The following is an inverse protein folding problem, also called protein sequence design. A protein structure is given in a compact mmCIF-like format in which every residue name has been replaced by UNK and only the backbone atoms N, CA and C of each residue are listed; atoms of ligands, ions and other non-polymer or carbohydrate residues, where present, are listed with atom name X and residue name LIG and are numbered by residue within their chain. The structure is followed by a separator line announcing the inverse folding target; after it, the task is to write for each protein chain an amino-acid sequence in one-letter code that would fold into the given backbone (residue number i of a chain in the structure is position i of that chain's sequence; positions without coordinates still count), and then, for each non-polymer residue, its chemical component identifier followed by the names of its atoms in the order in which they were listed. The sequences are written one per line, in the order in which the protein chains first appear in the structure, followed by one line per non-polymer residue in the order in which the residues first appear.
data_IF_526833996142
#
_entry.id   IF_526833996142
#
_cell.length_a   1.000
_cell.length_b   1.000
_cell.length_c   1.000
_cell.angle_alpha   90.00
_cell.angle_beta   90.00
_cell.angle_gamma   90.00
#
_symmetry.space_group_name_H-M   'P 1'
#
loop_
_entity.id
_entity.type
_entity.pdbx_description
1 polymer ?
#
# COMPACT_ATOMS: atom_id res chain seq x y z
N UNK A 1 -10.00 -10.58 -27.34
CA UNK A 1 -8.80 -10.94 -26.01
C UNK A 1 -7.97 -9.74 -25.47
N UNK A 2 -8.37 -8.96 -24.30
CA UNK A 2 -8.05 -7.96 -23.59
C UNK A 2 -6.88 -8.98 -22.63
N UNK A 3 -5.39 -7.98 -23.47
CA UNK A 3 -4.65 -8.50 -22.42
C UNK A 3 -4.32 -7.72 -21.85
N UNK A 4 -5.28 -7.86 -20.71
CA UNK A 4 -4.98 -8.06 -19.00
C UNK A 4 -5.50 -8.51 -18.41
N UNK A 5 -4.67 -8.93 -17.44
CA UNK A 5 -4.79 -9.50 -16.33
C UNK A 5 -4.58 -8.85 -14.83
N UNK A 6 -5.95 -9.50 -13.91
CA UNK A 6 -6.58 -8.26 -12.63
C UNK A 6 -6.52 -9.55 -12.09
N UNK A 7 -5.83 -9.35 -10.83
CA UNK A 7 -5.65 -9.74 -9.58
C UNK A 7 -6.22 -9.23 -8.01
N UNK A 8 -7.04 -9.49 -7.52
CA UNK A 8 -7.55 -8.79 -6.18
C UNK A 8 -7.00 -8.88 -5.01
N UNK A 9 -6.27 -7.92 -4.67
CA UNK A 9 -5.36 -8.19 -3.57
C UNK A 9 -5.67 -6.92 -2.67
N UNK A 10 -4.90 -7.42 -1.38
CA UNK A 10 -4.58 -6.20 -0.27
C UNK A 10 -3.35 -5.98 0.60
N UNK A 11 -2.53 -7.75 -0.12
CA UNK A 11 -1.67 -7.79 0.18
C UNK A 11 -0.40 -6.98 -0.45
N UNK A 12 0.57 -6.24 0.10
CA UNK A 12 1.45 -5.37 0.05
C UNK A 12 2.89 -6.29 -0.65
N UNK A 13 2.69 -7.61 0.28
CA UNK A 13 3.61 -8.66 0.02
C UNK A 13 3.79 -8.98 -1.34
N UNK A 14 1.60 -9.75 -1.90
CA UNK A 14 1.38 -10.30 -2.67
C UNK A 14 2.20 -9.83 -4.30
N UNK A 15 1.75 -8.15 -3.95
CA UNK A 15 1.78 -7.12 -5.51
C UNK A 15 3.22 -6.93 -5.66
N UNK A 16 4.20 -7.61 -4.19
CA UNK A 16 5.74 -7.24 -4.69
C UNK A 16 5.84 -8.43 -5.36
N UNK A 17 5.42 -9.88 -5.24
CA UNK A 17 5.90 -11.09 -5.62
C UNK A 17 5.43 -10.37 -6.99
N UNK A 18 4.27 -9.91 -7.56
CA UNK A 18 3.95 -10.05 -8.92
C UNK A 18 4.82 -9.00 -9.78
N UNK A 19 5.11 -7.72 -8.99
CA UNK A 19 6.24 -7.12 -9.81
C UNK A 19 7.77 -7.56 -10.04
N UNK A 20 7.81 -8.39 -8.69
CA UNK A 20 9.00 -9.12 -9.04
C UNK A 20 9.13 -10.29 -10.56
N UNK A 21 7.74 -11.03 -10.40
CA UNK A 21 7.53 -11.81 -11.56
C UNK A 21 7.65 -11.12 -12.82
N UNK A 22 6.59 -10.00 -12.85
CA UNK A 22 6.50 -9.08 -13.89
C UNK A 22 7.73 -8.86 -14.85
N UNK A 23 8.87 -8.46 -13.64
CA UNK A 23 10.20 -8.01 -13.55
C UNK A 23 11.63 -9.34 -14.44
N UNK A 24 11.49 -10.17 -13.98
CA UNK A 24 11.83 -10.95 -14.33
C UNK A 24 11.04 -12.04 -15.50
N UNK A 25 10.15 -11.90 -16.27
CA UNK A 25 9.37 -12.50 -16.85
C UNK A 25 9.03 -13.79 -16.93
N UNK A 26 8.70 -14.09 -15.44
CA UNK A 26 8.52 -15.75 -14.87
C UNK A 26 6.81 -15.76 -15.21
N UNK A 27 6.24 -16.61 -14.80
CA UNK A 27 4.88 -17.35 -15.37
C UNK A 27 3.72 -17.00 -14.46
N UNK A 28 2.71 -16.21 -14.70
CA UNK A 28 1.73 -15.67 -13.92
C UNK A 28 0.67 -17.28 -13.83
N UNK A 29 -0.01 -17.54 -12.73
CA UNK A 29 -0.84 -19.03 -12.57
C UNK A 29 -2.54 -17.89 -12.56
N UNK A 30 -3.19 -18.49 -13.01
CA UNK A 30 -5.11 -18.53 -12.44
C UNK A 30 -4.90 -18.83 -11.20
N UNK A 31 -5.58 -18.03 -10.65
CA UNK A 31 -5.99 -17.68 -9.03
C UNK A 31 -7.82 -18.41 -8.78
N UNK A 32 -7.68 -19.31 -8.38
CA UNK A 32 -9.15 -19.96 -8.07
C UNK A 32 -10.04 -19.22 -6.95
N UNK A 33 -11.32 -19.61 -7.15
CA UNK A 33 -12.22 -18.72 -6.18
C UNK A 33 -11.64 -18.55 -4.86
N UNK A 34 -10.88 -19.43 -4.41
CA UNK A 34 -10.26 -19.72 -2.40
C UNK A 34 -9.07 -18.39 -2.59
N UNK A 35 -8.87 -18.12 -3.79
CA UNK A 35 -7.85 -16.62 -3.64
C UNK A 35 -6.53 -17.71 -4.10
N UNK A 36 -5.98 -18.60 -3.85
CA UNK A 36 -5.28 -19.75 -4.53
C UNK A 36 -4.48 -19.81 -5.75
N UNK A 37 -2.99 -20.02 -5.85
CA UNK A 37 -2.56 -20.07 -7.43
C UNK A 37 -3.19 -21.41 -7.77
N UNK A 38 -3.78 -21.70 -8.80
CA UNK A 38 -3.51 -22.76 -9.36
C UNK A 38 -2.17 -23.41 -10.62
N UNK A 39 -1.97 -24.67 -11.06
CA UNK A 39 -1.18 -24.78 -11.84
C UNK A 39 -0.91 -24.61 -13.43
N UNK A 40 -2.71 -23.86 -13.99
CA UNK A 40 -2.88 -23.19 -14.71
C UNK A 40 -2.11 -21.89 -15.13
N UNK A 41 -1.04 -21.64 -16.50
CA UNK A 41 -0.06 -20.48 -16.71
C UNK A 41 -1.59 -19.60 -17.20
N UNK A 42 -1.44 -18.25 -16.92
CA UNK A 42 -1.78 -17.23 -17.45
C UNK A 42 -1.76 -17.06 -18.94
N UNK A 43 -2.61 -17.17 -19.92
CA UNK A 43 -2.09 -16.59 -21.34
C UNK A 43 -2.51 -15.99 -21.73
N UNK A 44 -1.81 -15.05 -22.96
CA UNK A 44 -2.13 -13.82 -23.63
C UNK A 44 -2.73 -14.06 -24.78
N UNK A 45 -3.16 -12.88 -25.21
CA UNK A 45 -4.01 -13.09 -26.31
C UNK A 45 -3.94 -14.37 -27.47
N UNK A 46 -2.60 -14.50 -27.75
CA UNK A 46 -2.00 -15.36 -28.71
C UNK A 46 -2.02 -16.63 -28.38
N UNK A 47 -2.37 -17.23 -27.30
CA UNK A 47 -1.73 -18.63 -26.42
C UNK A 47 -0.54 -18.51 -25.74
N UNK A 48 0.31 -17.77 -26.08
CA UNK A 48 1.13 -17.15 -25.15
C UNK A 48 1.41 -17.28 -23.78
N UNK A 49 2.46 -17.43 -23.02
CA UNK A 49 2.71 -17.05 -20.86
C UNK A 49 2.45 -15.60 -21.02
N UNK A 50 1.65 -15.01 -20.28
CA UNK A 50 1.35 -13.54 -20.51
C UNK A 50 2.45 -12.70 -19.90
N UNK A 51 3.12 -12.13 -20.17
CA UNK A 51 4.43 -11.09 -20.34
C UNK A 51 3.47 -9.23 -20.12
N UNK A 52 3.37 -8.69 -18.70
CA UNK A 52 3.13 -7.44 -18.62
C UNK A 52 3.73 -6.10 -19.08
N UNK A 53 4.06 -5.52 -20.41
CA UNK A 53 4.44 -4.32 -20.40
C UNK A 53 4.12 -3.13 -19.87
N UNK A 54 2.90 -3.54 -18.73
CA UNK A 54 2.49 -1.96 -18.53
C UNK A 54 2.23 -2.62 -16.74
N UNK A 55 2.23 -2.21 -15.46
CA UNK A 55 1.73 -2.28 -13.88
C UNK A 55 1.19 -1.49 -13.65
N UNK A 56 -0.40 -1.82 -12.94
CA UNK A 56 -1.19 -0.92 -12.69
C UNK A 56 -1.36 -1.44 -11.37
N UNK A 57 -1.06 -0.41 -10.24
CA UNK A 57 -1.45 -0.25 -8.66
C UNK A 57 -2.65 0.01 -8.27
N UNK A 58 -3.97 -0.41 -8.24
CA UNK A 58 -4.85 0.46 -8.00
C UNK A 58 -4.99 1.00 -6.65
N UNK A 59 -5.10 1.34 -5.59
CA UNK A 59 -5.35 1.42 -4.28
C UNK A 59 -4.49 1.41 -3.16
N UNK A 60 -3.14 2.19 -3.90
CA UNK A 60 -2.01 2.62 -2.61
C UNK A 60 -1.97 2.91 -1.13
N UNK A 61 -3.47 3.80 -1.17
CA UNK A 61 -3.91 4.00 0.28
C UNK A 61 -4.48 2.60 1.29
N UNK A 62 -5.30 1.75 0.07
CA UNK A 62 -5.26 1.15 1.29
C UNK A 62 -4.66 -0.17 1.27
N UNK A 63 -3.47 -0.27 0.14
CA UNK A 63 -1.92 -1.05 0.74
C UNK A 63 -1.51 -0.56 2.06
N UNK A 64 -1.70 0.69 2.05
CA UNK A 64 -0.81 1.17 3.22
C UNK A 64 -1.56 0.97 4.80
N UNK A 65 -3.01 1.05 4.42
CA UNK A 65 -3.63 0.65 5.38
C UNK A 65 -3.80 -0.96 5.76
N UNK A 66 -3.57 -1.42 4.90
CA UNK A 66 -3.71 -3.02 5.59
C UNK A 66 -2.55 -3.74 5.70
N UNK A 67 -1.06 -2.75 5.77
CA UNK A 67 -0.24 -3.10 5.79
C UNK A 67 0.28 -2.66 7.35
N UNK A 68 0.00 -1.17 7.47
CA UNK A 68 -0.63 -0.51 9.14
C UNK A 68 -1.36 -1.64 9.74
N UNK A 69 -2.53 -2.25 9.50
CA UNK A 69 -3.51 -3.18 10.17
C UNK A 69 -2.47 -4.47 10.53
N UNK A 70 -1.99 -5.23 9.54
CA UNK A 70 -0.27 -6.11 9.46
C UNK A 70 0.14 -6.24 11.12
N UNK A 71 1.06 -4.79 11.11
CA UNK A 71 1.97 -4.34 11.76
C UNK A 71 1.11 -4.17 12.80
N UNK A 72 0.22 -3.75 13.19
CA UNK A 72 -0.84 -3.68 14.54
C UNK A 72 -0.80 -5.10 15.15
N UNK A 73 -1.64 -6.07 14.43
CA UNK A 73 -1.59 -7.30 14.79
C UNK A 73 -0.20 -8.39 15.04
N UNK A 74 0.86 -8.01 14.69
CA UNK A 74 2.46 -8.35 14.47
C UNK A 74 2.59 -7.72 16.39
N UNK A 75 2.33 -6.27 16.25
CA UNK A 75 2.33 -5.37 17.92
C UNK A 75 1.67 -6.53 19.02
N UNK A 76 0.18 -6.49 18.61
CA UNK A 76 -0.24 -7.50 19.59
C UNK A 76 0.35 -8.61 19.95
N UNK A 77 0.99 -9.29 19.54
CA UNK A 77 1.52 -10.34 19.18
C UNK A 77 2.91 -10.93 20.08
N UNK A 78 3.90 -9.38 19.52
CA UNK A 78 4.90 -9.10 20.51
C UNK A 78 4.61 -8.69 21.93
N UNK A 79 3.37 -7.94 22.31
CA UNK A 79 3.01 -7.37 23.71
C UNK A 79 2.14 -8.78 24.31
N UNK A 80 1.83 -9.77 23.56
CA UNK A 80 1.20 -11.09 24.09
C UNK A 80 2.67 -11.86 24.18
N UNK A 81 3.62 -12.06 24.10
CA UNK A 81 4.96 -13.03 24.25
C UNK A 81 5.34 -12.13 25.77
N UNK A 82 5.86 -10.45 25.57
CA UNK A 82 5.65 -9.87 26.84
C UNK A 82 4.95 -9.95 28.25
N UNK A 83 3.94 -9.98 27.35
CA UNK A 83 2.41 -10.56 29.44
C UNK A 83 3.08 -12.01 29.71
N UNK A 84 3.36 -12.90 28.70
CA UNK A 84 3.63 -13.70 29.26
C UNK A 84 5.17 -14.22 29.93
N UNK A 85 6.21 -13.49 29.73
CA UNK A 85 7.02 -12.96 30.83
C UNK A 85 7.22 -12.26 31.99
N UNK A 86 5.88 -11.90 31.98
CA UNK A 86 5.98 -10.50 32.86
C UNK A 86 4.76 -11.26 34.14
N UNK A 87 4.09 -12.87 33.36
CA UNK A 87 3.06 -13.61 33.94
C UNK A 87 2.00 -12.89 34.64
N UNK A 88 1.47 -11.96 33.78
CA UNK A 88 -0.28 -11.18 33.32
C UNK A 88 -1.10 -12.07 33.01
N UNK A 89 -1.97 -11.85 33.88
CA UNK A 89 -3.45 -13.16 33.56
C UNK A 89 -4.47 -12.10 33.21
N UNK A 90 -5.69 -12.79 32.91
CA UNK A 90 -7.06 -12.25 33.34
C UNK A 90 -6.73 -10.36 32.38
N UNK A 91 -7.32 -9.29 33.45
CA UNK A 91 -7.64 -8.25 32.55
C UNK A 91 -6.18 -7.70 32.28
N UNK A 92 -5.01 -7.75 33.49
CA UNK A 92 -4.10 -7.09 32.76
C UNK A 92 -3.37 -7.84 31.91
N UNK A 93 -3.80 -8.94 31.31
CA UNK A 93 -3.28 -9.27 29.93
C UNK A 93 -4.12 -8.58 29.10
N UNK A 94 -5.33 -8.99 29.06
CA UNK A 94 -5.73 -8.36 27.88
C UNK A 94 -5.54 -6.61 27.64
N UNK A 95 -5.53 -6.09 28.65
CA UNK A 95 -5.14 -4.63 28.29
C UNK A 95 -4.14 -4.52 27.80
N UNK A 96 -2.56 -5.08 28.25
CA UNK A 96 -1.72 -5.10 27.87
C UNK A 96 -1.38 -5.29 26.25
N UNK A 97 -2.65 -6.49 26.01
CA UNK A 97 -2.49 -7.12 24.26
C UNK A 97 -3.10 -6.39 23.45
N UNK A 98 -4.46 -5.59 23.59
CA UNK A 98 -5.33 -4.88 23.08
C UNK A 98 -5.25 -3.67 22.92
N UNK A 99 -4.43 -2.85 24.09
CA UNK A 99 -3.64 -1.74 24.17
C UNK A 99 -2.12 -1.61 22.77
N UNK A 100 -2.10 -2.47 22.52
CA UNK A 100 -0.63 -2.79 21.47
C UNK A 100 -1.01 -1.91 20.44
N UNK A 101 -0.34 -0.70 20.46
CA UNK A 101 -0.37 0.27 19.20
C UNK A 101 1.07 -0.02 18.57
N UNK A 102 1.13 1.12 17.28
CA UNK A 102 2.50 1.02 16.42
C UNK A 102 3.02 2.17 17.49
N UNK A 103 4.88 1.27 17.50
CA UNK A 103 5.78 2.10 18.34
C UNK A 103 6.68 3.03 16.91
N UNK A 104 7.30 3.45 16.67
CA UNK A 104 7.98 4.30 15.99
C UNK A 104 9.01 3.26 15.26
N UNK A 105 9.41 2.04 15.59
CA UNK A 105 9.89 1.34 14.57
C UNK A 105 9.13 0.57 13.70
N UNK A 106 7.93 0.72 14.00
CA UNK A 106 6.49 -0.27 13.62
C UNK A 106 6.34 1.30 12.00
N UNK A 107 6.50 2.64 12.44
CA UNK A 107 5.92 3.59 11.44
C UNK A 107 7.36 3.60 10.31
N UNK A 108 8.42 3.10 10.49
CA UNK A 108 9.75 2.76 10.00
C UNK A 108 9.71 1.86 8.92
N UNK A 109 9.23 0.91 9.69
CA UNK A 109 8.90 -0.67 8.87
C UNK A 109 7.64 -0.19 7.73
N UNK A 110 6.90 0.51 8.33
CA UNK A 110 5.51 0.63 6.98
C UNK A 110 6.24 1.33 5.90
N UNK A 111 7.01 2.69 6.70
CA UNK A 111 7.78 3.56 5.33
C UNK A 111 8.18 2.81 4.50
N UNK A 112 9.67 1.65 5.12
CA UNK A 112 10.32 1.09 4.50
C UNK A 112 9.29 0.66 3.16
N UNK A 113 8.46 -0.61 3.77
CA UNK A 113 7.95 -1.01 2.71
C UNK A 113 6.96 -0.16 1.59
N UNK A 114 6.62 0.82 1.92
CA UNK A 114 5.97 1.63 1.05
C UNK A 114 7.00 2.06 -0.01
N UNK A 115 8.59 2.53 0.08
CA UNK A 115 9.37 2.87 -0.42
C UNK A 115 9.63 1.56 -1.70
N UNK A 116 9.59 0.08 -0.97
CA UNK A 116 10.24 -1.35 -1.68
C UNK A 116 9.14 -1.15 -2.83
N UNK A 117 7.72 -0.63 -2.73
CA UNK A 117 6.76 -1.05 -3.79
C UNK A 117 7.32 -0.10 -5.08
N UNK A 118 7.58 1.07 -4.72
CA UNK A 118 8.07 2.01 -5.72
C UNK A 118 9.40 2.23 -6.16
N UNK A 119 10.51 1.37 -5.77
CA UNK A 119 11.54 1.12 -5.78
C UNK A 119 11.45 -0.35 -7.39
N UNK A 120 10.60 -1.07 -6.62
CA UNK A 120 10.63 -2.51 -7.48
C UNK A 120 10.02 -1.94 -8.50
N UNK A 121 8.53 -1.22 -8.41
CA UNK A 121 7.92 -0.62 -9.80
C UNK A 121 9.07 0.48 -10.85
N UNK A 122 9.99 0.95 -9.86
CA UNK A 122 10.84 1.55 -10.89
C UNK A 122 12.03 0.96 -11.39
N UNK A 123 12.59 -0.62 -10.64
CA UNK A 123 13.10 -0.85 -11.36
C UNK A 123 12.96 -2.45 -12.47
N UNK A 124 11.39 -2.46 -12.30
CA UNK A 124 10.77 -3.64 -13.23
C UNK A 124 11.36 -3.00 -14.97
N UNK A 125 11.70 -2.17 -15.34
CA UNK A 125 11.43 -1.58 -16.60
C UNK A 125 10.42 -1.83 -17.10
N UNK A 126 9.55 -1.69 -16.60
CA UNK A 126 7.91 -1.79 -17.63
C UNK A 126 7.44 -0.88 -17.09
N UNK A 127 6.12 -0.13 -17.67
CA UNK A 127 5.20 1.11 -17.75
C UNK A 127 5.04 0.94 -16.65
N UNK A 128 4.21 2.02 -15.55
CA UNK A 128 3.65 1.49 -14.46
C UNK A 128 2.69 3.09 -13.64
N UNK A 129 1.56 2.87 -13.45
CA UNK A 129 0.68 3.92 -12.83
C UNK A 129 0.22 3.02 -11.77
N UNK A 130 0.85 4.46 -10.22
CA UNK A 130 0.11 3.57 -9.20
C UNK A 130 -1.05 5.20 -8.87
N UNK A 131 -2.29 4.52 -8.25
CA UNK A 131 -2.99 5.48 -7.39
C UNK A 131 -3.31 5.74 -5.98
N UNK A 132 -3.51 6.40 -5.52
CA UNK A 132 -3.86 7.27 -4.54
C UNK A 132 -4.75 7.99 -3.99
N UNK A 133 -5.32 7.99 -2.58
CA UNK A 133 -6.55 8.83 -2.55
C UNK A 133 -5.65 10.52 -2.13
N UNK A 134 -6.36 11.62 -2.37
CA UNK A 134 -5.59 12.68 -1.58
C UNK A 134 -6.21 12.92 -0.30
N UNK A 135 -5.17 13.48 0.64
CA UNK A 135 -5.47 13.82 1.80
C UNK A 135 -4.31 15.58 2.13
N UNK A 136 -4.91 15.93 3.16
CA UNK A 136 -4.22 17.04 3.42
C UNK A 136 -2.82 16.92 4.25
N UNK A 137 -2.39 17.67 3.60
CA UNK A 137 -0.57 17.86 3.89
C UNK A 137 -0.69 18.59 5.18
N UNK A 138 0.05 18.02 6.52
CA UNK A 138 0.07 18.63 7.49
C UNK A 138 1.30 18.50 8.31
N UNK A 139 0.98 20.04 8.82
CA UNK A 139 2.80 20.41 9.32
C UNK A 139 2.69 20.09 11.35
N UNK A 140 3.68 20.20 11.75
CA UNK A 140 3.56 20.13 12.91
C UNK A 140 4.19 21.86 13.07
N UNK A 141 3.21 22.62 14.20
CA UNK A 141 3.86 23.57 14.44
C UNK A 141 3.42 24.03 15.75
N UNK A 142 4.03 25.14 16.74
CA UNK A 142 3.93 25.32 18.21
C UNK A 142 3.04 26.37 18.07
N UNK A 143 1.97 25.92 18.56
CA UNK A 143 0.88 27.08 18.58
C UNK A 143 1.03 27.02 20.60
N UNK A 144 0.58 28.20 20.88
CA UNK A 144 0.81 28.40 22.19
C UNK A 144 1.90 27.05 23.18
N UNK A 145 2.76 27.19 22.59
CA UNK A 145 3.48 26.34 23.84
C UNK A 145 3.46 24.73 23.22
N UNK A 146 2.28 24.39 22.44
CA UNK A 146 2.32 22.96 22.38
C UNK A 146 2.10 22.52 20.86
N UNK A 147 2.72 21.30 20.72
CA UNK A 147 2.61 20.62 19.11
C UNK A 147 1.52 20.72 18.42
N UNK A 148 1.00 21.32 17.78
CA UNK A 148 -0.39 21.12 17.14
C UNK A 148 0.15 20.60 15.29
N UNK A 149 -1.10 19.55 15.10
CA UNK A 149 -0.79 19.12 13.56
C UNK A 149 -1.45 19.94 12.59
N UNK A 150 -1.34 21.00 11.80
CA UNK A 150 -1.99 22.22 10.95
C UNK A 150 -1.87 21.60 9.49
N UNK A 151 -3.03 21.67 8.96
CA UNK A 151 -2.98 21.91 7.54
C UNK A 151 -2.00 22.57 6.94
N UNK A 152 -1.47 22.31 5.82
CA UNK A 152 -0.62 23.12 4.55
C UNK A 152 -1.44 24.01 3.80
N UNK A 153 -2.75 23.39 3.74
CA UNK A 153 -3.35 23.84 2.50
C UNK A 153 -3.13 22.80 0.96
N UNK A 154 -1.93 22.32 1.48
CA UNK A 154 -2.28 21.22 -0.20
C UNK A 154 -2.15 19.87 0.10
N UNK A 155 -2.75 19.64 -1.15
CA UNK A 155 -2.95 18.47 -1.37
C UNK A 155 -2.14 17.23 -1.14
N UNK A 156 -2.18 15.93 -0.86
CA UNK A 156 -0.83 14.89 -1.28
C UNK A 156 -1.42 13.81 -1.46
N UNK A 157 -0.73 12.23 -2.01
CA UNK A 157 -1.07 11.58 -1.98
C UNK A 157 -1.43 10.77 -0.79
N UNK A 158 -2.64 10.34 -0.36
CA UNK A 158 -2.25 9.63 1.10
C UNK A 158 -2.19 8.20 1.05
N UNK A 159 -1.30 7.48 1.66
CA UNK A 159 -0.64 6.09 2.11
C UNK A 159 0.83 6.50 2.54
N UNK A 160 1.86 5.75 1.44
CA UNK A 160 3.29 5.69 2.04
C UNK A 160 3.67 6.91 2.02
N UNK A 161 4.78 7.02 2.78
CA UNK A 161 5.14 8.44 2.89
C UNK A 161 6.02 8.52 1.93
N UNK A 162 6.16 10.31 0.97
CA UNK A 162 7.09 10.13 -0.16
C UNK A 162 6.88 9.59 -1.28
N UNK A 163 5.83 8.88 -1.81
CA UNK A 163 5.88 8.53 -2.70
C UNK A 163 5.56 9.42 -4.08
N UNK A 164 5.30 10.20 -4.07
CA UNK A 164 5.01 10.96 -4.86
C UNK A 164 6.14 11.70 -5.65
N UNK A 165 7.53 11.84 -4.70
CA UNK A 165 8.66 12.03 -5.31
C UNK A 165 9.50 11.27 -5.95
N UNK A 166 9.02 9.68 -6.07
CA UNK A 166 9.65 8.71 -6.72
C UNK A 166 8.96 8.57 -7.58
N UNK A 167 8.00 9.24 -7.83
CA UNK A 167 7.40 9.01 -9.65
C UNK A 167 7.69 9.87 -10.41
N UNK A 168 7.83 9.46 -11.80
CA UNK A 168 8.04 10.62 -12.90
C UNK A 168 7.14 11.55 -13.12
N UNK A 169 6.05 11.49 -12.65
CA UNK A 169 4.85 12.10 -13.03
C UNK A 169 3.88 12.14 -12.04
N UNK A 170 3.12 13.33 -11.42
CA UNK A 170 2.24 13.01 -10.55
C UNK A 170 1.04 13.86 -10.62
N UNK A 171 -0.20 13.45 -11.42
CA UNK A 171 -1.48 14.21 -11.92
C UNK A 171 -2.35 13.58 -10.33
N UNK A 172 -2.50 15.21 -10.13
CA UNK A 172 -4.05 14.99 -9.59
C UNK A 172 -5.24 15.24 -10.02
N UNK A 173 -6.12 14.06 -9.92
CA UNK A 173 -7.78 14.38 -10.43
C UNK A 173 -8.38 14.58 -9.46
N UNK A 174 -9.23 16.02 -9.95
CA UNK A 174 -10.39 16.22 -9.07
C UNK A 174 -12.32 16.46 -9.50
N UNK A 175 -13.02 16.33 -9.16
CA UNK A 175 -14.16 16.63 -9.67
C UNK A 175 -14.25 18.49 -9.84
N UNK A 176 -14.68 18.83 -10.51
CA UNK A 176 -15.06 20.38 -10.81
C UNK A 176 -16.41 20.70 -9.60
N UNK A 177 -15.85 21.74 -8.46
CA UNK A 177 -17.44 21.94 -7.92
C UNK A 177 -18.46 22.57 -8.22
N UNK A 178 -17.94 23.59 -9.66
CA UNK A 178 -19.11 23.41 -10.18
C UNK A 178 -19.76 22.87 -11.68
N UNK A 179 -19.04 21.85 -11.76
CA UNK A 179 -19.66 20.90 -13.00
C UNK A 179 -19.41 19.47 -12.38
N UNK A 180 -20.19 18.97 -11.43
CA UNK A 180 -19.54 17.33 -10.83
C UNK A 180 -19.26 16.64 -12.04
N UNK A 181 -20.27 16.35 -13.12
CA UNK A 181 -19.41 15.64 -14.49
C UNK A 181 -18.51 15.87 -14.98
N UNK A 182 -17.79 16.66 -14.57
CA UNK A 182 -16.42 17.82 -15.20
C UNK A 182 -15.25 16.83 -13.96
N UNK A 183 -14.29 16.31 -14.90
CA UNK A 183 -12.96 15.76 -13.96
C UNK A 183 -12.24 16.34 -14.99
N UNK A 184 -11.30 17.12 -13.57
CA UNK A 184 -10.01 17.99 -14.05
C UNK A 184 -8.74 17.31 -13.05
N UNK A 185 -7.82 17.32 -14.31
CA UNK A 185 -6.84 17.01 -14.22
C UNK A 185 -5.28 18.01 -13.74
N UNK A 186 -4.84 18.17 -13.05
CA UNK A 186 -3.33 18.93 -12.61
C UNK A 186 -2.30 17.99 -12.75
N UNK A 187 -0.88 18.78 -13.44
CA UNK A 187 0.25 18.04 -13.50
C UNK A 187 1.18 18.74 -12.36
#
# INVERSE_FOLDING_TARGET
PANIWIVYTQSLTEVLDYISRATNNEDFYEIDDDGNETDTVVLDGDGKPFRPDAIVVDGTSVLNLTTKQGIIEFSKKRANVKADIAGLIGDARLVKVDGAGLELKDYQTINFKGQDLILALNASGKHYIVTARETDEKEQRIIDGKKESVSTGRKIPEGFKGMQYNCKTCIRMYRDPDDYDTVKAFV
#
